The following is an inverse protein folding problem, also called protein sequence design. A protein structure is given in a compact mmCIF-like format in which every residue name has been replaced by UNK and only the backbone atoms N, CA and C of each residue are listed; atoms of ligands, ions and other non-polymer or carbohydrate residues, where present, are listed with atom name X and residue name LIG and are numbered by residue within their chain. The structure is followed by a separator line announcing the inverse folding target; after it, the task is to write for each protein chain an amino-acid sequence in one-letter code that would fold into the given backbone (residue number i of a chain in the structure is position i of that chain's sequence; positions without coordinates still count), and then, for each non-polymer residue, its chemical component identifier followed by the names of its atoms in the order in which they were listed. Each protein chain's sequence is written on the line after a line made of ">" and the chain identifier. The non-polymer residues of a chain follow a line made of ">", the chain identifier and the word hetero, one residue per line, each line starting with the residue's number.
data_IF_392690387567
#
_entry.id   IF_392690387567
#
_cell.length_a   1.000
_cell.length_b   1.000
_cell.length_c   1.000
_cell.angle_alpha   90.00
_cell.angle_beta   90.00
_cell.angle_gamma   90.00
#
_symmetry.space_group_name_H-M   'P 1'
#
loop_
_entity.id
_entity.type
_entity.pdbx_description
1 polymer ?
#
# COMPACT_ATOMS: atom_id res chain seq x y z
N UNK A 1 26.42 32.15 58.36
CA UNK A 1 27.96 31.60 58.77
C UNK A 1 27.28 30.28 59.75
N UNK A 2 28.02 29.38 59.74
CA UNK A 2 27.65 28.25 61.01
C UNK A 2 27.30 26.71 61.07
N UNK A 3 28.48 26.19 59.96
CA UNK A 3 28.39 24.71 60.34
C UNK A 3 27.13 23.61 60.81
N UNK A 4 26.88 22.25 60.42
CA UNK A 4 26.81 20.91 60.35
C UNK A 4 26.53 20.39 61.54
N UNK A 5 25.91 19.25 60.94
CA UNK A 5 26.40 17.31 61.68
C UNK A 5 26.34 16.23 60.30
N UNK A 6 27.70 15.68 60.28
CA UNK A 6 27.04 14.89 60.12
C UNK A 6 27.66 13.33 60.89
N UNK A 7 27.40 12.33 60.18
CA UNK A 7 27.32 11.13 61.23
C UNK A 7 26.55 10.08 60.98
N UNK A 8 26.48 8.68 60.69
CA UNK A 8 27.32 7.87 60.16
C UNK A 8 26.61 6.57 60.13
N UNK A 9 27.07 5.88 59.37
CA UNK A 9 26.71 4.70 59.13
C UNK A 9 26.19 3.29 59.72
N UNK A 10 25.24 2.43 59.64
CA UNK A 10 24.96 1.02 59.73
C UNK A 10 23.77 0.58 59.61
N UNK A 11 23.86 -1.19 58.87
CA UNK A 11 22.80 -1.42 57.54
C UNK A 11 21.74 -2.87 58.23
N UNK A 12 20.80 -2.83 57.65
CA UNK A 12 20.11 -4.32 57.42
C UNK A 12 19.58 -5.17 58.78
N UNK A 13 18.58 -6.28 57.95
CA UNK A 13 18.19 -6.18 57.01
C UNK A 13 16.31 -6.33 57.11
N UNK A 14 16.03 -6.37 55.82
CA UNK A 14 13.95 -6.17 55.87
C UNK A 14 14.28 -7.15 54.57
N UNK A 15 13.61 -8.09 54.24
CA UNK A 15 12.71 -9.08 53.74
C UNK A 15 12.05 -8.46 52.41
N UNK A 16 13.28 -8.47 51.15
CA UNK A 16 12.50 -8.12 49.88
C UNK A 16 11.08 -8.54 49.83
N UNK A 17 10.04 -7.45 49.07
CA UNK A 17 9.10 -7.72 49.00
C UNK A 17 9.15 -7.80 47.31
N UNK A 18 8.85 -8.51 46.74
CA UNK A 18 8.29 -9.31 45.47
C UNK A 18 7.08 -8.20 44.80
N UNK A 19 7.75 -7.39 44.10
CA UNK A 19 6.15 -6.39 43.59
C UNK A 19 6.52 -7.53 42.46
N UNK A 20 4.37 -7.58 41.98
CA UNK A 20 4.79 -7.93 40.92
C UNK A 20 4.86 -7.57 39.73
N UNK A 21 5.79 -8.05 38.65
CA UNK A 21 5.64 -7.08 37.45
C UNK A 21 4.27 -6.71 36.61
N UNK A 22 3.82 -5.23 36.44
CA UNK A 22 2.42 -5.63 35.52
C UNK A 22 3.03 -5.86 34.75
N UNK A 23 2.02 -6.92 34.00
CA UNK A 23 1.90 -7.87 32.88
C UNK A 23 1.42 -7.03 31.88
N UNK A 24 2.40 -6.59 30.87
CA UNK A 24 2.55 -5.68 29.64
C UNK A 24 0.96 -6.01 28.65
N UNK A 25 0.57 -5.40 28.96
CA UNK A 25 -1.04 -5.91 28.18
C UNK A 25 -0.72 -5.79 26.69
N UNK A 26 -0.80 -6.15 25.95
CA UNK A 26 -0.18 -6.55 24.65
C UNK A 26 -1.06 -5.24 23.71
N UNK A 27 -1.08 -3.96 23.95
CA UNK A 27 -1.37 -2.72 23.69
C UNK A 27 -0.41 -1.71 23.41
N UNK A 28 0.92 -2.47 23.76
CA UNK A 28 1.95 -1.68 22.80
C UNK A 28 1.20 -1.47 21.59
N UNK A 29 -0.27 -1.00 21.01
CA UNK A 29 -0.61 -0.89 20.12
C UNK A 29 -0.18 0.25 18.96
N UNK A 30 0.29 -0.53 17.68
CA UNK A 30 0.59 -0.04 16.47
C UNK A 30 0.96 1.58 16.40
N UNK A 31 2.12 2.59 17.39
CA UNK A 31 2.30 3.64 16.79
C UNK A 31 3.47 3.80 16.49
N UNK A 32 4.14 2.36 16.11
CA UNK A 32 6.09 2.82 15.75
C UNK A 32 6.25 2.76 14.43
N UNK A 33 5.48 2.97 13.23
CA UNK A 33 5.68 2.75 12.30
C UNK A 33 5.29 3.47 10.70
N UNK A 34 6.18 4.69 11.92
CA UNK A 34 5.47 6.11 11.14
C UNK A 34 7.03 6.66 10.58
N UNK A 35 7.12 6.54 8.92
CA UNK A 35 6.06 6.51 7.87
C UNK A 35 5.79 4.98 7.29
N UNK A 36 4.81 5.08 7.39
CA UNK A 36 4.48 4.17 6.75
C UNK A 36 4.28 3.98 5.20
N UNK A 37 4.77 3.10 4.10
CA UNK A 37 4.55 3.64 2.68
C UNK A 37 2.79 4.23 2.40
N UNK A 38 3.01 4.89 1.60
CA UNK A 38 1.36 5.42 0.76
C UNK A 38 0.76 4.59 0.27
N UNK A 39 -0.62 4.43 0.52
CA UNK A 39 -1.49 3.33 -0.40
C UNK A 39 -1.31 3.24 -1.50
N UNK A 40 -0.80 4.75 -2.10
CA UNK A 40 -0.97 4.42 -4.16
C UNK A 40 0.47 3.90 -4.33
N UNK A 41 1.60 3.73 -3.83
CA UNK A 41 2.87 3.61 -3.84
C UNK A 41 2.40 1.87 -3.83
N UNK A 42 2.11 1.55 -2.73
CA UNK A 42 1.51 0.36 -2.40
C UNK A 42 0.72 -0.31 -3.78
N UNK A 43 -0.05 0.38 -4.13
CA UNK A 43 -0.86 -0.17 -5.81
C UNK A 43 0.24 0.42 -6.76
N UNK A 44 1.00 0.90 -6.58
CA UNK A 44 1.79 1.25 -8.17
C UNK A 44 2.76 -0.37 -7.97
N UNK A 45 3.15 -0.38 -6.65
CA UNK A 45 3.95 -1.79 -6.77
C UNK A 45 3.50 -3.14 -6.92
N UNK A 46 2.72 -3.13 -6.90
CA UNK A 46 1.75 -4.01 -7.65
C UNK A 46 1.36 -4.04 -9.20
N UNK A 47 0.90 -2.85 -9.38
CA UNK A 47 0.38 -2.44 -10.95
C UNK A 47 1.78 -2.93 -12.02
N UNK A 48 2.89 -2.63 -11.26
CA UNK A 48 4.11 -2.65 -12.45
C UNK A 48 4.85 -3.90 -12.47
N UNK A 49 3.87 -4.88 -11.57
CA UNK A 49 4.25 -6.34 -12.03
C UNK A 49 3.99 -6.88 -13.30
N UNK A 50 4.84 -7.14 -14.37
CA UNK A 50 4.76 -7.65 -15.92
C UNK A 50 3.31 -8.74 -16.09
N UNK A 51 3.82 -9.91 -15.25
CA UNK A 51 3.58 -11.25 -15.30
C UNK A 51 2.76 -10.94 -13.24
N UNK A 52 1.69 -10.19 -13.82
CA UNK A 52 0.67 -10.20 -12.18
C UNK A 52 0.41 -11.59 -11.76
N UNK A 53 0.63 -11.91 -10.45
CA UNK A 53 0.08 -13.21 -10.04
C UNK A 53 -1.18 -13.14 -8.87
N UNK A 54 -1.74 -14.15 -8.87
CA UNK A 54 -2.65 -14.37 -8.27
C UNK A 54 -3.16 -13.59 -7.00
N UNK A 55 -1.89 -13.81 -6.22
CA UNK A 55 -1.99 -13.43 -4.60
C UNK A 55 -1.51 -11.35 -5.10
N UNK A 56 -0.96 -11.28 -5.65
CA UNK A 56 -1.26 -9.85 -6.32
C UNK A 56 -2.42 -9.27 -6.48
N UNK A 57 -2.78 -9.77 -7.46
CA UNK A 57 -4.35 -9.38 -7.94
C UNK A 57 -5.63 -9.42 -6.46
N UNK A 58 -5.38 -10.31 -5.39
CA UNK A 58 -6.21 -10.14 -4.50
C UNK A 58 -5.61 -9.16 -3.13
N UNK A 59 -4.01 -8.83 -3.12
CA UNK A 59 -3.62 -7.69 -2.51
C UNK A 59 -4.20 -6.41 -3.23
N UNK A 60 -4.26 -6.38 -4.52
CA UNK A 60 -5.13 -5.16 -4.95
C UNK A 60 -6.68 -5.49 -4.76
N UNK A 61 -7.46 -6.41 -4.82
CA UNK A 61 -9.22 -6.62 -4.18
C UNK A 61 -9.02 -5.72 -2.87
N UNK A 62 -8.33 -6.12 -2.02
CA UNK A 62 -7.97 -6.22 -0.75
C UNK A 62 -8.12 -4.39 -0.23
N UNK A 63 -6.28 -3.74 -1.05
CA UNK A 63 -6.95 -2.51 -1.08
C UNK A 63 -8.13 -1.85 -1.59
N UNK A 64 -8.33 -2.03 -2.63
CA UNK A 64 -9.39 -1.45 -3.24
C UNK A 64 -11.22 -1.31 -2.30
N UNK A 65 -10.98 -2.88 -1.78
CA UNK A 65 -12.33 -2.82 -0.83
C UNK A 65 -12.05 -2.02 0.54
N UNK A 66 -10.82 -1.96 1.48
CA UNK A 66 -10.54 -1.06 2.18
C UNK A 66 -10.51 0.38 2.30
N UNK A 67 -9.91 0.59 0.92
CA UNK A 67 -9.65 2.42 1.09
C UNK A 67 -10.41 3.33 -0.42
N UNK A 68 -10.79 3.86 -0.04
CA UNK A 68 -11.35 4.78 -1.27
C UNK A 68 -10.23 5.30 -1.82
N UNK A 69 -10.59 6.03 -3.19
CA UNK A 69 -10.10 7.18 -4.01
C UNK A 69 -9.83 8.47 -3.34
N UNK A 70 -8.64 9.08 -2.67
CA UNK A 70 -8.95 10.86 -2.20
C UNK A 70 -8.51 11.27 -3.20
N UNK A 71 -9.06 12.68 -3.44
CA UNK A 71 -8.11 13.88 -3.71
C UNK A 71 -7.65 14.84 -3.12
N UNK A 72 -6.17 14.82 -3.86
CA UNK A 72 -4.53 15.36 -3.13
C UNK A 72 -4.96 16.21 -1.43
N UNK A 73 -4.73 16.14 -0.53
CA UNK A 73 -4.77 16.76 0.86
C UNK A 73 -5.94 16.05 1.74
N UNK A 74 -6.75 15.03 1.30
CA UNK A 74 -7.99 14.29 2.26
C UNK A 74 -7.70 13.53 3.12
N UNK A 75 -6.12 13.07 3.19
CA UNK A 75 -5.79 12.30 4.24
C UNK A 75 -5.03 10.69 4.08
N UNK A 76 -4.42 10.90 4.90
CA UNK A 76 -3.30 9.65 5.03
C UNK A 76 -4.08 7.96 4.42
N UNK A 77 -4.66 7.52 5.02
CA UNK A 77 -6.27 6.46 4.85
C UNK A 77 -7.19 6.44 3.61
N UNK A 78 -6.21 6.96 2.56
CA UNK A 78 -6.86 6.57 1.28
C UNK A 78 -6.02 6.48 0.22
N UNK A 79 -5.82 6.03 -1.53
CA UNK A 79 -5.82 5.56 -2.33
C UNK A 79 -5.61 7.20 -3.17
N UNK A 80 -4.32 7.87 -3.63
CA UNK A 80 -3.99 8.98 -4.37
C UNK A 80 -4.22 8.43 -5.33
N UNK A 81 -5.16 8.97 -6.44
CA UNK A 81 -5.18 8.85 -7.38
C UNK A 81 -4.66 9.83 -8.77
N UNK A 82 -4.59 10.95 -8.15
CA UNK A 82 -3.46 11.85 -8.97
C UNK A 82 -2.05 11.38 -8.20
N UNK A 83 -1.23 10.65 -7.38
CA UNK A 83 -0.17 10.46 -7.43
C UNK A 83 0.24 8.99 -8.51
N UNK A 84 -0.86 8.20 -8.19
CA UNK A 84 -0.59 6.95 -9.77
C UNK A 84 -0.59 7.31 -11.14
N UNK A 85 -1.57 8.64 -11.08
CA UNK A 85 -1.75 8.87 -12.57
C UNK A 85 -1.09 10.07 -12.91
N UNK A 86 -0.28 10.61 -11.93
CA UNK A 86 1.04 11.12 -12.88
C UNK A 86 2.58 10.43 -12.87
N UNK A 87 2.64 9.65 -11.91
CA UNK A 87 3.59 8.09 -12.25
C UNK A 87 3.30 7.36 -13.74
N UNK A 88 1.93 7.18 -14.01
CA UNK A 88 1.93 6.52 -14.79
C UNK A 88 1.54 7.55 -16.47
N UNK A 89 1.87 8.52 -15.86
CA UNK A 89 1.15 9.37 -17.37
C UNK A 89 2.91 10.06 -18.23
N UNK A 90 4.06 9.51 -17.16
CA UNK A 90 5.10 9.75 -17.35
C UNK A 90 5.59 8.60 -18.03
N UNK A 91 5.50 7.49 -17.48
CA UNK A 91 6.03 6.18 -18.31
C UNK A 91 5.43 5.11 -18.83
N UNK A 92 5.17 5.12 -20.26
CA UNK A 92 4.33 4.29 -21.12
C UNK A 92 4.57 2.93 -20.77
N UNK A 93 5.55 1.99 -20.58
CA UNK A 93 5.79 1.05 -19.94
C UNK A 93 4.56 0.92 -18.87
N UNK A 94 5.01 1.18 -17.30
CA UNK A 94 4.63 0.96 -16.91
C UNK A 94 2.63 1.23 -16.94
N UNK A 95 2.29 2.29 -17.28
CA UNK A 95 1.33 2.66 -17.67
C UNK A 95 0.53 1.17 -18.12
N UNK A 96 1.51 1.06 -19.68
CA UNK A 96 0.89 -0.32 -20.21
C UNK A 96 0.70 -1.53 -19.19
N UNK A 97 1.25 -1.95 -18.72
CA UNK A 97 1.56 -3.30 -17.51
C UNK A 97 0.28 -2.66 -16.31
N UNK A 98 0.21 -1.20 -15.94
CA UNK A 98 -0.55 -1.26 -14.70
C UNK A 98 -2.20 -1.37 -15.74
N UNK A 99 -2.32 -0.74 -16.81
CA UNK A 99 -3.24 -1.18 -17.44
C UNK A 99 -3.78 -2.40 -17.95
N UNK A 100 -2.95 -3.13 -18.10
CA UNK A 100 -3.41 -4.54 -18.76
C UNK A 100 -3.99 -5.65 -17.20
N UNK A 101 -2.79 -5.19 -15.67
CA UNK A 101 -3.48 -5.33 -14.88
C UNK A 101 -4.73 -5.09 -14.00
N UNK A 102 -5.03 -3.88 -14.24
CA UNK A 102 -6.67 -3.06 -13.90
C UNK A 102 -7.18 -4.07 -14.98
N UNK A 103 -7.03 -4.15 -15.65
CA UNK A 103 -8.30 -5.08 -16.65
C UNK A 103 -8.63 -6.58 -16.55
N UNK A 104 -7.34 -7.12 -15.55
CA UNK A 104 -7.27 -8.40 -15.49
C UNK A 104 -8.27 -8.48 -13.72
N UNK A 105 -7.48 -7.15 -13.14
CA UNK A 105 -8.22 -7.33 -11.74
C UNK A 105 -9.66 -6.98 -12.14
N UNK A 106 -9.79 -6.58 -12.94
CA UNK A 106 -11.74 -6.22 -13.01
C UNK A 106 -12.63 -7.53 -13.59
N UNK A 107 -11.47 -8.13 -14.56
CA UNK A 107 -12.51 -10.14 -14.77
C UNK A 107 -12.45 -10.86 -13.85
N UNK A 108 -11.28 -11.02 -12.75
CA UNK A 108 -10.94 -11.76 -11.66
C UNK A 108 -12.60 -10.79 -10.71
N UNK A 109 -12.66 -9.58 -10.34
CA UNK A 109 -13.97 -9.06 -9.46
C UNK A 109 -15.22 -10.20 -9.98
N UNK A 110 -15.34 -9.61 -11.54
CA UNK A 110 -16.44 -10.13 -12.08
C UNK A 110 -16.46 -11.59 -11.72
N UNK A 111 -15.48 -12.46 -12.18
CA UNK A 111 -15.84 -13.56 -12.02
C UNK A 111 -16.09 -14.37 -11.09
N UNK A 112 -15.12 -13.75 -9.94
CA UNK A 112 -15.65 -14.43 -8.51
C UNK A 112 -16.64 -13.45 -7.97
N UNK A 113 -17.27 -12.83 -8.23
CA UNK A 113 -19.13 -12.26 -8.09
C UNK A 113 -20.03 -13.49 -9.07
N UNK A 114 -19.37 -13.74 -10.13
CA UNK A 114 -20.65 -14.36 -10.83
C UNK A 114 -20.37 -16.10 -9.63
N UNK A 115 -19.12 -16.53 -9.58
CA UNK A 115 -19.32 -17.84 -8.73
C UNK A 115 -20.06 -17.25 -6.73
N UNK A 116 -20.13 -16.35 -7.09
CA UNK A 116 -20.94 -16.30 -5.55
C UNK A 116 -19.53 -15.81 -4.25
N UNK A 117 -18.57 -15.96 -4.35
CA UNK A 117 -17.14 -15.82 -3.68
C UNK A 117 -17.22 -14.69 -2.80
N UNK A 118 -17.69 -13.28 -4.33
CA UNK A 118 -17.57 -11.78 -3.33
C UNK A 118 -19.21 -11.22 -4.05
N UNK A 119 -19.62 -10.85 -2.65
CA UNK A 119 -20.38 -10.36 -2.75
C UNK A 119 -21.00 -9.16 -3.96
N UNK A 120 -22.17 -9.11 -4.49
CA UNK A 120 -22.37 -7.91 -5.29
C UNK A 120 -22.00 -6.63 -5.20
N UNK A 121 -22.47 -6.18 -4.12
CA UNK A 121 -22.13 -5.03 -3.51
C UNK A 121 -20.95 -4.74 -3.43
N UNK A 122 -19.61 -5.71 -2.94
CA UNK A 122 -18.90 -5.35 -2.44
C UNK A 122 -17.93 -5.02 -4.21
N UNK A 123 -18.46 -6.22 -4.98
CA UNK A 123 -17.62 -6.14 -6.71
C UNK A 123 -17.92 -5.11 -6.92
N UNK A 124 -19.31 -4.45 -6.95
CA UNK A 124 -19.57 -3.04 -7.23
C UNK A 124 -19.01 -2.02 -6.82
N UNK A 125 -18.79 -1.73 -5.84
CA UNK A 125 -18.07 -0.57 -5.20
C UNK A 125 -16.09 -0.89 -5.14
N UNK A 126 -15.79 -2.22 -5.71
CA UNK A 126 -14.45 -2.53 -5.67
C UNK A 126 -14.47 -1.68 -7.18
N UNK A 127 -15.01 -2.71 -8.25
CA UNK A 127 -15.24 -2.16 -9.84
C UNK A 127 -15.14 -0.13 -9.73
N UNK A 128 -16.42 0.31 -9.20
CA UNK A 128 -16.53 1.47 -9.18
C UNK A 128 -14.86 2.58 -8.93
N UNK A 129 -14.41 1.82 -7.87
CA UNK A 129 -12.96 2.67 -6.88
C UNK A 129 -12.01 2.18 -8.44
N UNK A 130 -11.93 1.26 -9.40
CA UNK A 130 -11.12 0.66 -10.42
C UNK A 130 -11.69 1.85 -11.24
N UNK A 131 -12.66 1.62 -11.96
CA UNK A 131 -13.02 2.31 -12.68
C UNK A 131 -12.60 4.06 -12.76
N UNK A 132 -12.65 4.48 -11.44
CA UNK A 132 -12.74 5.72 -10.40
C UNK A 132 -10.86 6.01 -11.25
N UNK A 133 -10.23 5.03 -10.70
CA UNK A 133 -8.90 5.11 -11.09
C UNK A 133 -7.91 5.27 -12.93
N UNK A 134 -8.82 4.16 -13.26
CA UNK A 134 -8.51 4.50 -14.75
C UNK A 134 -9.14 5.52 -15.23
N UNK A 135 -10.27 6.03 -15.24
CA UNK A 135 -11.01 7.17 -15.70
C UNK A 135 -10.12 8.55 -15.31
N UNK A 136 -9.19 8.59 -14.31
CA UNK A 136 -8.27 9.25 -13.89
C UNK A 136 -6.89 9.41 -14.44
N UNK A 137 -6.37 8.06 -14.85
CA UNK A 137 -5.04 7.61 -15.53
C UNK A 137 -5.25 8.53 -16.89
N UNK A 138 -6.32 7.97 -17.88
CA UNK A 138 -6.84 8.30 -19.05
C UNK A 138 -6.88 9.57 -19.16
N UNK A 139 -7.54 10.12 -18.01
CA UNK A 139 -8.07 11.67 -18.25
C UNK A 139 -6.38 12.66 -18.11
N UNK A 140 -5.80 12.22 -17.57
CA UNK A 140 -4.28 12.81 -16.94
C UNK A 140 -3.68 13.38 -18.60
N UNK A 141 -2.68 14.36 -18.72
CA UNK A 141 -2.09 14.66 -19.93
C UNK A 141 -0.81 14.00 -20.05
N UNK A 142 -0.08 13.33 -21.21
CA UNK A 142 0.88 12.24 -21.01
C UNK A 142 2.27 13.46 -21.31
N UNK A 143 3.19 12.87 -20.75
CA UNK A 143 4.45 13.30 -20.59
C UNK A 143 4.78 13.35 -22.14
N UNK A 144 5.97 14.14 -22.50
CA UNK A 144 7.12 13.99 -24.04
C UNK A 144 7.10 12.26 -23.93
N UNK A 145 7.56 12.01 -22.97
CA UNK A 145 8.24 10.86 -22.85
C UNK A 145 7.42 9.76 -22.97
N UNK A 146 6.67 9.62 -22.31
CA UNK A 146 5.26 9.17 -22.85
C UNK A 146 5.15 8.50 -23.81
N UNK A 147 5.05 9.69 -24.80
CA UNK A 147 4.13 10.15 -26.12
C UNK A 147 5.56 9.11 -27.15
N UNK A 148 6.61 9.80 -26.85
CA UNK A 148 7.94 8.67 -27.64
C UNK A 148 7.86 7.63 -27.05
N UNK A 149 7.68 6.95 -26.20
CA UNK A 149 7.83 5.22 -26.00
C UNK A 149 7.21 4.83 -26.33
N UNK A 150 5.33 5.37 -26.34
CA UNK A 150 4.22 4.58 -26.87
C UNK A 150 4.01 4.53 -28.53
N UNK A 151 4.71 5.29 -29.32
CA UNK A 151 4.80 5.10 -30.32
C UNK A 151 5.71 4.11 -30.85
N UNK A 152 6.74 3.92 -29.91
CA UNK A 152 7.94 2.21 -30.03
C UNK A 152 7.18 1.28 -29.91
N UNK A 153 5.68 1.48 -28.57
CA UNK A 153 5.07 0.58 -28.39
C UNK A 153 5.36 -0.61 -27.82
N UNK A 154 4.81 -2.37 -27.91
CA UNK A 154 5.26 -3.34 -27.08
C UNK A 154 6.43 -4.01 -28.30
N UNK A 155 6.55 -3.07 -29.24
CA UNK A 155 7.60 -3.69 -30.71
C UNK A 155 9.45 -3.86 -29.60
N UNK A 156 9.62 -3.12 -28.84
CA UNK A 156 10.60 -3.18 -28.41
C UNK A 156 10.21 -4.18 -26.64
N UNK A 157 11.08 -4.52 -26.17
CA UNK A 157 10.93 -4.37 -24.91
C UNK A 157 10.66 -3.42 -23.64
N UNK A 158 9.89 -3.35 -22.75
CA UNK A 158 9.89 -1.83 -21.59
C UNK A 158 9.93 -2.71 -20.20
N UNK A 159 10.17 -3.98 -19.93
CA UNK A 159 10.41 -4.25 -18.26
C UNK A 159 11.83 -5.37 -18.82
N UNK A 160 11.99 -5.38 -17.28
CA UNK A 160 12.93 -6.47 -17.68
C UNK A 160 12.92 -7.48 -16.75
N UNK A 161 13.17 -8.69 -17.57
CA UNK A 161 12.76 -10.11 -16.59
C UNK A 161 13.95 -10.26 -15.18
N UNK A 162 12.86 -10.48 -14.23
CA UNK A 162 13.09 -10.67 -13.01
C UNK A 162 13.03 -12.41 -12.68
N UNK A 163 13.69 -12.87 -12.54
CA UNK A 163 14.12 -14.49 -12.02
C UNK A 163 13.80 -14.46 -10.46
N UNK A 164 12.51 -14.70 -10.84
CA UNK A 164 11.93 -15.23 -9.24
C UNK A 164 13.34 -16.37 -8.73
N UNK A 165 13.59 -16.27 -7.58
CA UNK A 165 14.34 -16.94 -6.53
C UNK A 165 13.30 -17.61 -5.10
N UNK A 166 13.14 -18.90 -6.06
CA UNK A 166 12.26 -19.74 -5.17
C UNK A 166 13.16 -20.02 -3.65
N UNK A 167 12.48 -19.46 -2.53
CA UNK A 167 13.40 -19.80 -1.68
C UNK A 167 12.24 -20.69 -0.71
#
# INVERSE_FOLDING_TARGET
>A
MGYIPLGGFGPAPGLGRVTPTPLNTGLEVLEQDFPTIPLSHLVLEKLQIHEINWKDLVDLVVLFHAHDLCKPGVGKDCINADAIARVLADDWGFWYDAMVNLAKLKNIISSKANEGVISREDSELILSRVKALVDKIESTPKTKNWIKRSKIGTSKPWYREVEELER
#
